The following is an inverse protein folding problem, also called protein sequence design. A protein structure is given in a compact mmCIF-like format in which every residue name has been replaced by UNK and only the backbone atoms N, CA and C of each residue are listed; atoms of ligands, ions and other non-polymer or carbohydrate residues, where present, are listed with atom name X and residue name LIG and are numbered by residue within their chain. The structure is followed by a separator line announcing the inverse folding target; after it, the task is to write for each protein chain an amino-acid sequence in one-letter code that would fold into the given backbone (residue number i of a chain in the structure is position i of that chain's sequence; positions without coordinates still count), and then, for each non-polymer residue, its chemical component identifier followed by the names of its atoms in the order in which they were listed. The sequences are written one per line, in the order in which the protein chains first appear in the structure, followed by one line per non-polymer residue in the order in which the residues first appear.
data_IF_939670972734
#
_entry.id   IF_939670972734
#
_cell.length_a   1.000
_cell.length_b   1.000
_cell.length_c   1.000
_cell.angle_alpha   90.00
_cell.angle_beta   90.00
_cell.angle_gamma   90.00
#
_symmetry.space_group_name_H-M   'P 1'
#
loop_
_entity.id
_entity.type
_entity.pdbx_description
1 polymer ?
#
# COMPACT_ATOMS: atom_id res chain seq x y z
N UNK A 1 0.98 6.67 4.21
CA UNK A 1 2.79 6.74 3.05
C UNK A 1 2.69 8.35 2.19
N UNK A 2 3.58 8.84 1.66
CA UNK A 2 3.87 9.58 1.22
C UNK A 2 4.86 9.59 0.20
N UNK A 3 4.92 9.44 -0.80
CA UNK A 3 6.58 9.10 -1.70
C UNK A 3 6.07 9.57 -3.14
N UNK A 4 7.66 10.33 -3.53
CA UNK A 4 7.49 10.73 -4.90
C UNK A 4 7.89 10.36 -5.97
N UNK A 5 7.75 10.08 -7.12
CA UNK A 5 8.14 9.04 -8.11
C UNK A 5 9.68 10.02 -9.00
N UNK A 6 10.95 9.44 -8.92
CA UNK A 6 11.43 10.36 -9.83
C UNK A 6 11.72 10.45 -11.52
N UNK A 7 11.99 11.15 -12.27
CA UNK A 7 11.85 10.86 -13.63
C UNK A 7 11.05 9.87 -14.11
N UNK A 8 10.12 9.71 -14.38
CA UNK A 8 9.62 8.82 -15.01
C UNK A 8 10.00 8.87 -17.25
N UNK A 9 10.67 8.18 -17.59
CA UNK A 9 11.01 8.20 -18.67
C UNK A 9 9.96 7.85 -19.70
N UNK A 10 9.70 8.53 -21.01
CA UNK A 10 8.56 8.10 -21.48
C UNK A 10 9.08 6.85 -22.50
N UNK A 11 8.13 6.70 -22.72
CA UNK A 11 7.73 5.76 -23.96
C UNK A 11 8.92 4.02 -22.97
N UNK A 12 9.42 4.06 -21.78
CA UNK A 12 9.58 3.25 -21.09
C UNK A 12 9.11 2.43 -20.11
N UNK A 13 10.13 1.48 -19.38
CA UNK A 13 8.69 0.80 -18.68
C UNK A 13 10.09 1.20 -17.37
N UNK A 14 9.36 2.31 -16.60
CA UNK A 14 9.94 2.31 -14.85
C UNK A 14 9.78 1.51 -13.96
N UNK A 15 11.02 1.23 -12.97
CA UNK A 15 10.60 0.51 -11.70
C UNK A 15 10.86 1.39 -10.76
N UNK A 16 10.54 1.10 -9.49
CA UNK A 16 10.25 1.48 -8.45
C UNK A 16 10.51 0.94 -6.64
N UNK A 17 11.00 1.13 -6.20
CA UNK A 17 11.28 0.45 -4.77
C UNK A 17 10.93 2.04 -3.90
N UNK A 18 9.72 1.21 -2.64
CA UNK A 18 9.15 2.10 -1.92
C UNK A 18 9.75 0.96 -0.64
N UNK A 19 10.93 1.96 0.35
CA UNK A 19 11.17 1.33 1.64
C UNK A 19 10.44 1.80 2.96
N UNK A 20 10.11 1.33 3.48
CA UNK A 20 8.82 1.98 4.80
C UNK A 20 9.06 0.95 5.97
N UNK A 21 9.16 1.37 7.17
CA UNK A 21 8.80 0.90 8.29
C UNK A 21 7.52 0.61 8.85
N UNK A 22 7.25 -0.72 8.76
CA UNK A 22 5.93 -1.10 9.57
C UNK A 22 6.31 0.18 11.04
N UNK A 23 5.02 0.46 11.41
CA UNK A 23 4.63 0.67 12.28
C UNK A 23 4.57 -0.47 13.63
N UNK A 24 4.92 0.19 14.63
CA UNK A 24 4.07 -0.75 16.03
C UNK A 24 3.06 -1.10 15.98
N UNK A 25 2.51 -2.14 16.27
CA UNK A 25 1.18 -2.85 16.30
C UNK A 25 1.57 -3.80 17.33
N UNK A 26 0.34 -2.95 18.40
CA UNK A 26 0.21 -4.16 19.42
C UNK A 26 -0.34 -5.76 19.46
N UNK A 27 0.01 -6.44 20.24
CA UNK A 27 -0.50 -8.02 19.94
C UNK A 27 -2.28 -8.10 19.96
N UNK A 28 -2.75 -7.26 20.74
CA UNK A 28 -4.18 -7.44 20.28
C UNK A 28 -4.94 -6.78 19.05
N UNK A 29 -4.07 -5.75 18.30
CA UNK A 29 -4.68 -5.45 17.23
C UNK A 29 -4.14 -6.24 15.88
N UNK A 30 -3.04 -6.92 16.04
CA UNK A 30 -2.39 -7.96 15.04
C UNK A 30 -2.92 -9.09 15.42
N UNK A 31 -3.95 -9.92 16.67
CA UNK A 31 -4.89 -10.56 16.55
C UNK A 31 -6.18 -10.14 15.85
N UNK A 32 -6.23 -9.34 16.04
CA UNK A 32 -7.72 -8.64 15.43
C UNK A 32 -7.49 -8.67 13.84
N UNK A 33 -6.55 -8.46 13.46
CA UNK A 33 -5.91 -8.10 11.87
C UNK A 33 -6.30 -9.60 11.63
N UNK A 34 -5.62 -10.50 12.13
CA UNK A 34 -5.50 -12.21 11.76
C UNK A 34 -6.96 -12.69 11.83
N UNK A 35 -7.95 -12.73 12.96
CA UNK A 35 -9.15 -13.45 13.16
C UNK A 35 -10.30 -12.73 12.22
N UNK A 36 -10.01 -11.20 11.69
CA UNK A 36 -10.88 -10.73 10.36
C UNK A 36 -10.32 -10.34 9.41
N UNK A 37 -10.27 -11.71 8.04
CA UNK A 37 -9.87 -11.26 6.95
C UNK A 37 -10.77 -10.31 6.01
N UNK A 38 -9.81 -9.31 5.42
CA UNK A 38 -10.05 -8.44 4.52
C UNK A 38 -10.85 -7.24 4.95
N UNK A 39 -10.68 -7.26 6.31
CA UNK A 39 -11.20 -5.81 7.03
C UNK A 39 -9.78 -4.94 6.92
N UNK A 40 -8.77 -5.32 7.08
CA UNK A 40 -7.67 -4.66 6.58
C UNK A 40 -7.58 -3.80 5.37
N UNK A 41 -7.62 -2.72 5.11
CA UNK A 41 -7.94 -1.92 3.72
C UNK A 41 -6.57 -1.01 3.40
N UNK A 42 -6.56 -1.10 2.05
CA UNK A 42 -6.00 0.06 1.77
C UNK A 42 -6.05 1.08 0.01
N UNK A 43 -5.91 2.23 0.51
CA UNK A 43 -6.16 2.90 -0.80
C UNK A 43 -4.71 3.85 -1.23
N UNK A 44 -4.27 3.59 -2.26
CA UNK A 44 -3.15 4.28 -3.52
C UNK A 44 -3.77 5.26 -4.54
N UNK A 45 -3.04 6.15 -3.89
CA UNK A 45 -3.87 7.57 -4.81
C UNK A 45 -2.08 7.88 -5.27
N UNK A 46 -2.55 7.74 -7.00
CA UNK A 46 -1.14 8.45 -7.73
C UNK A 46 -1.38 9.84 -8.32
N UNK A 47 -0.77 10.55 -8.34
CA UNK A 47 -0.95 12.27 -8.78
C UNK A 47 0.42 12.57 -9.88
N UNK A 48 -0.72 13.36 -10.66
CA UNK A 48 0.84 13.59 -11.89
C UNK A 48 0.47 15.48 -11.46
N UNK A 49 1.37 15.68 -11.00
CA UNK A 49 1.32 17.49 -10.46
C UNK A 49 0.44 17.09 -9.20
N UNK A 50 -0.60 18.48 -9.43
CA UNK A 50 -1.86 18.09 -8.26
C UNK A 50 -3.00 17.69 -8.62
N UNK A 51 -2.88 16.87 -9.70
CA UNK A 51 -4.43 16.36 -10.40
C UNK A 51 -4.24 14.56 -10.06
N UNK A 52 -5.01 13.75 -9.41
CA UNK A 52 -5.78 12.63 -9.09
C UNK A 52 -5.88 12.06 -10.67
N UNK A 53 -4.96 10.93 -10.25
CA UNK A 53 -4.67 10.17 -11.96
C UNK A 53 -5.17 8.95 -11.92
N UNK A 54 -4.75 8.09 -10.94
CA UNK A 54 -5.62 7.08 -10.72
C UNK A 54 -5.41 6.43 -9.23
N UNK A 55 -6.36 5.48 -8.56
CA UNK A 55 -6.66 5.58 -7.58
C UNK A 55 -7.21 3.35 -7.51
N UNK A 56 -6.04 2.81 -6.75
CA UNK A 56 -5.77 1.55 -6.21
C UNK A 56 -6.43 1.47 -4.83
N UNK A 57 -7.21 0.20 -4.65
CA UNK A 57 -7.49 -0.11 -3.37
C UNK A 57 -7.31 -1.51 -3.36
N UNK A 58 -7.30 -1.87 -2.25
CA UNK A 58 -6.69 -3.10 -1.62
C UNK A 58 -6.80 -3.83 -0.70
N UNK A 59 -7.59 -4.83 0.27
CA UNK A 59 -7.94 -5.67 1.28
C UNK A 59 -7.01 -7.06 1.75
N UNK A 60 -6.57 -6.82 2.67
CA UNK A 60 -5.74 -8.04 2.97
C UNK A 60 -5.92 -8.80 3.87
N UNK A 61 -5.53 -10.26 4.01
CA UNK A 61 -6.05 -11.50 4.81
C UNK A 61 -4.51 -11.66 5.47
N UNK A 62 -4.26 -11.66 6.82
CA UNK A 62 -3.10 -12.14 7.18
C UNK A 62 -3.62 -13.63 7.90
N UNK A 63 -4.41 -14.19 7.85
CA UNK A 63 -4.70 -15.69 8.29
C UNK A 63 -3.50 -16.71 7.68
N UNK A 64 -2.94 -17.92 8.62
CA UNK A 64 -2.22 -18.55 7.72
C UNK A 64 -2.32 -19.24 6.90
N UNK A 65 -1.39 -19.06 5.74
CA UNK A 65 -1.95 -20.32 4.50
C UNK A 65 -2.12 -21.66 5.10
N UNK A 66 -3.46 -22.09 4.63
CA UNK A 66 -3.58 -24.00 4.59
C UNK A 66 -2.67 -24.70 3.98
#
# INVERSE_FOLDING_TARGET
MNFNFLFCIPNSTNTWEHIYTIPEIDEAMRQEMIDNPFQTKSDSFYFVGEQLVMHNKAEYDYSPFD
#
